data_IF_855890952829
#
_entry.id   IF_855890952829
#
_cell.length_a   1.000
_cell.length_b   1.000
_cell.length_c   1.000
_cell.angle_alpha   90.00
_cell.angle_beta   90.00
_cell.angle_gamma   90.00
#
_symmetry.space_group_name_H-M   'P 1'
#
loop_
_entity.id
_entity.type
_entity.pdbx_description
1 polymer ?
#
# COMPACT_ATOMS: atom_id res chain seq x y z
N UNK A 1 -20.22 -15.59 12.21
CA UNK A 1 -20.37 -15.21 10.61
C UNK A 1 -18.75 -15.58 10.27
N UNK A 2 -18.92 -16.62 9.42
CA UNK A 2 -17.67 -17.67 8.86
C UNK A 2 -17.72 -17.38 7.64
N UNK A 3 -16.25 -16.87 7.40
CA UNK A 3 -15.82 -17.45 5.68
C UNK A 3 -15.31 -15.60 5.34
N UNK A 4 -14.06 -15.41 5.07
CA UNK A 4 -13.06 -16.33 4.05
C UNK A 4 -11.91 -15.95 4.67
N UNK A 5 -11.43 -17.66 4.90
CA UNK A 5 -10.17 -17.61 5.34
C UNK A 5 -9.22 -18.52 4.28
N UNK A 6 -9.57 -17.39 3.62
CA UNK A 6 -8.39 -18.02 2.11
C UNK A 6 -8.34 -16.64 1.41
N UNK A 7 -7.00 -15.55 1.27
CA UNK A 7 -6.19 -15.05 0.56
C UNK A 7 -5.67 -14.66 0.52
N UNK A 8 -3.70 -15.39 0.67
CA UNK A 8 -2.56 -14.81 0.95
C UNK A 8 -2.50 -13.78 -0.56
N UNK A 9 -3.01 -13.18 -0.81
CA UNK A 9 -2.97 -11.73 -1.39
C UNK A 9 -1.64 -11.33 -1.13
N UNK A 10 -0.15 -11.53 -1.85
CA UNK A 10 0.58 -11.43 -1.57
C UNK A 10 0.96 -10.40 -2.16
N UNK A 11 0.57 -9.12 -1.76
CA UNK A 11 1.04 -7.93 -2.16
C UNK A 11 2.32 -7.60 -2.67
N UNK A 12 2.56 -7.38 -3.68
CA UNK A 12 3.99 -7.28 -4.29
C UNK A 12 4.74 -6.23 -4.39
N UNK A 13 5.72 -6.29 -3.09
CA UNK A 13 6.85 -4.96 -2.82
C UNK A 13 7.89 -5.91 -3.94
N UNK A 14 8.13 -4.34 -4.39
CA UNK A 14 9.44 -4.51 -5.23
C UNK A 14 10.42 -4.82 -4.59
N UNK A 15 11.27 -5.62 -5.72
CA UNK A 15 12.31 -6.52 -5.21
C UNK A 15 13.34 -5.48 -4.23
N UNK A 16 13.62 -4.42 -4.84
CA UNK A 16 14.47 -3.20 -4.12
C UNK A 16 13.69 -2.15 -2.96
N UNK A 17 12.55 -2.83 -2.69
CA UNK A 17 12.10 -2.34 -0.92
C UNK A 17 12.32 -3.43 -0.32
N UNK A 18 11.72 -5.01 -0.73
CA UNK A 18 12.66 -5.83 0.06
C UNK A 18 13.73 -5.64 0.70
N UNK A 19 15.00 -5.87 -0.23
CA UNK A 19 16.16 -5.89 -0.42
C UNK A 19 16.64 -4.41 0.79
N UNK A 20 16.07 -3.27 0.63
CA UNK A 20 16.24 -2.38 1.39
C UNK A 20 15.69 -2.54 3.06
N UNK A 21 14.44 -3.03 2.90
CA UNK A 21 13.78 -3.80 4.35
C UNK A 21 14.50 -4.25 5.06
N UNK A 22 15.26 -5.57 4.07
CA UNK A 22 16.47 -6.44 4.80
C UNK A 22 17.73 -6.21 5.07
N UNK A 23 18.10 -4.81 4.44
CA UNK A 23 19.36 -4.32 4.94
C UNK A 23 18.95 -2.95 5.85
N UNK A 24 17.95 -3.08 6.14
CA UNK A 24 17.62 -1.95 7.39
C UNK A 24 17.78 -2.97 8.48
N UNK A 25 16.98 -4.11 8.70
CA UNK A 25 16.34 -5.37 9.41
C UNK A 25 17.69 -5.74 9.38
N UNK A 26 19.14 -6.07 8.91
CA UNK A 26 20.33 -5.90 9.47
C UNK A 26 21.06 -5.15 10.92
N UNK A 27 20.17 -4.08 10.74
CA UNK A 27 20.71 -3.71 12.04
C UNK A 27 20.18 -3.23 13.13
N UNK A 28 19.14 -4.77 13.10
CA UNK A 28 17.97 -4.81 14.41
C UNK A 28 18.26 -6.18 15.14
N UNK A 29 18.67 -6.28 16.34
CA UNK A 29 18.72 -7.47 16.88
C UNK A 29 17.76 -8.62 16.83
N UNK A 30 17.74 -9.88 16.20
CA UNK A 30 16.71 -10.42 16.72
C UNK A 30 15.97 -10.96 17.65
N UNK A 31 15.27 -10.17 18.82
CA UNK A 31 15.15 -10.49 20.32
C UNK A 31 13.94 -11.82 20.35
N UNK A 32 14.33 -13.16 21.30
CA UNK A 32 12.96 -13.93 21.10
C UNK A 32 11.48 -13.50 21.52
N UNK A 33 10.66 -14.16 20.34
CA UNK A 33 9.39 -13.58 20.70
C UNK A 33 8.37 -14.20 22.19
N UNK A 34 8.49 -13.15 22.83
CA UNK A 34 7.45 -13.30 24.12
C UNK A 34 6.50 -12.59 23.44
N UNK A 35 5.23 -13.82 22.52
CA UNK A 35 4.05 -13.10 22.16
C UNK A 35 2.98 -13.29 22.80
N UNK A 36 2.17 -12.85 23.53
CA UNK A 36 0.97 -13.62 24.69
C UNK A 36 -0.25 -14.35 23.67
N UNK A 37 0.01 -15.85 24.28
CA UNK A 37 -0.74 -17.00 23.85
C UNK A 37 -1.87 -16.08 23.46
N UNK A 38 -2.63 -16.07 22.92
CA UNK A 38 -4.18 -15.83 22.22
C UNK A 38 -4.99 -16.19 23.62
N UNK A 39 -5.08 -15.19 24.78
CA UNK A 39 -6.27 -15.56 25.71
C UNK A 39 -7.79 -15.88 25.50
N UNK A 40 -7.89 -17.10 25.29
CA UNK A 40 -9.36 -17.38 25.85
C UNK A 40 -10.57 -17.46 26.71
N UNK A 41 -11.24 -16.34 26.99
CA UNK A 41 -12.17 -16.70 27.81
C UNK A 41 -12.46 -18.15 28.16
N UNK A 42 -13.18 -17.77 29.43
CA UNK A 42 -14.25 -19.73 29.54
C UNK A 42 -15.37 -20.26 28.82
N UNK A 43 -15.47 -19.03 28.23
CA UNK A 43 -16.43 -19.45 27.20
C UNK A 43 -16.02 -19.72 25.88
N UNK A 44 -14.71 -20.30 25.51
CA UNK A 44 -14.12 -20.11 24.47
C UNK A 44 -13.98 -19.11 23.52
N UNK A 45 -14.30 -17.82 23.73
CA UNK A 45 -14.07 -16.52 22.97
C UNK A 45 -13.17 -16.20 22.98
N UNK A 46 -12.27 -15.83 22.09
CA UNK A 46 -11.06 -15.22 21.92
C UNK A 46 -10.76 -13.73 22.23
N UNK A 47 -10.48 -13.32 22.99
CA UNK A 47 -10.04 -11.85 23.35
C UNK A 47 -9.38 -11.21 22.09
N UNK A 48 -10.42 -10.18 21.59
CA UNK A 48 -9.82 -9.19 20.40
C UNK A 48 -9.20 -7.99 20.75
N UNK A 49 -8.18 -7.38 20.95
CA UNK A 49 -7.68 -6.65 21.23
C UNK A 49 -7.44 -5.34 19.68
N UNK A 50 -7.80 -6.08 18.45
CA UNK A 50 -7.60 -5.45 17.38
C UNK A 50 -8.69 -4.16 16.79
N UNK A 51 -9.85 -4.08 17.81
CA UNK A 51 -10.69 -2.87 18.28
C UNK A 51 -10.45 -1.75 18.62
N UNK A 52 -9.54 -1.91 19.94
CA UNK A 52 -8.87 -1.22 20.70
C UNK A 52 -7.49 -0.73 20.31
N UNK A 53 -7.00 -1.23 19.74
CA UNK A 53 -5.60 -0.75 18.72
C UNK A 53 -6.05 -0.21 17.81
N UNK A 54 -7.15 -0.58 16.92
CA UNK A 54 -7.62 0.59 15.85
C UNK A 54 -8.29 2.20 16.58
N UNK A 55 -8.93 1.84 17.30
CA UNK A 55 -9.26 3.01 17.94
C UNK A 55 -8.56 3.76 18.90
N UNK A 56 -7.43 3.66 19.43
CA UNK A 56 -6.13 4.39 19.88
C UNK A 56 -5.27 5.09 18.47
N UNK A 57 -5.37 3.85 17.35
CA UNK A 57 -4.66 4.67 16.07
C UNK A 57 -5.42 5.92 15.28
N UNK A 58 -6.93 5.75 15.52
CA UNK A 58 -7.75 6.73 15.27
C UNK A 58 -8.07 8.20 16.07
N UNK A 59 -7.40 7.65 16.95
CA UNK A 59 -7.79 8.86 18.24
C UNK A 59 -6.43 9.70 18.34
N UNK A 60 -5.80 8.96 18.14
CA UNK A 60 -4.02 9.76 18.28
C UNK A 60 -3.87 10.36 17.06
N UNK A 61 -4.38 10.11 16.14
CA UNK A 61 -4.32 10.53 14.85
C UNK A 61 -5.29 11.83 14.93
N UNK A 62 -6.47 11.72 15.31
CA UNK A 62 -7.06 12.84 15.65
C UNK A 62 -6.83 13.70 16.48
N UNK A 63 -6.49 13.91 17.43
CA UNK A 63 -5.57 14.43 18.02
C UNK A 63 -4.61 15.25 17.68
N UNK A 64 -3.97 14.82 16.90
CA UNK A 64 -2.77 15.31 16.13
C UNK A 64 -3.26 16.26 14.87
N UNK A 65 -4.08 15.98 14.03
CA UNK A 65 -4.76 16.51 13.49
C UNK A 65 -5.53 18.35 13.78
N UNK A 66 -6.39 17.58 15.06
CA UNK A 66 -7.05 18.46 15.69
C UNK A 66 -5.64 20.00 15.88
N UNK A 67 -5.01 19.28 16.79
CA UNK A 67 -3.47 20.27 17.33
C UNK A 67 -3.41 20.98 16.08
N UNK A 68 -3.01 20.22 14.85
CA UNK A 68 -2.22 21.21 13.38
C UNK A 68 -3.28 22.16 13.60
N UNK A 69 -5.03 21.42 13.13
CA UNK A 69 -5.62 22.73 12.50
C UNK A 69 -5.69 23.48 13.70
N UNK A 70 -5.63 23.55 14.87
CA UNK A 70 -5.61 24.72 15.79
C UNK A 70 -4.28 26.02 15.09
N UNK A 71 -3.40 25.61 15.09
CA UNK A 71 -2.23 26.31 14.58
C UNK A 71 -2.35 26.27 13.15
N UNK A 72 -3.09 26.28 12.59
CA UNK A 72 -3.68 27.04 11.02
C UNK A 72 -2.57 26.01 10.08
N UNK A 73 -1.96 24.50 10.52
CA UNK A 73 -1.09 24.09 9.73
C UNK A 73 -2.02 23.11 8.51
N UNK A 74 -1.44 23.23 7.47
CA UNK A 74 -1.83 22.26 6.58
C UNK A 74 -1.27 21.54 6.33
N UNK A 75 -1.87 20.23 7.17
CA UNK A 75 -1.45 18.66 7.70
C UNK A 75 -1.59 17.60 6.77
N UNK A 76 -1.14 16.61 6.24
CA UNK A 76 -1.60 15.60 5.25
C UNK A 76 -2.18 14.63 5.96
N UNK A 77 -3.28 14.18 5.97
CA UNK A 77 -4.32 13.45 7.25
C UNK A 77 -4.17 11.94 7.03
N UNK A 78 -3.50 11.81 5.24
CA UNK A 78 -2.87 9.96 5.14
C UNK A 78 -1.56 10.02 6.02
N UNK A 79 -0.53 11.10 5.70
CA UNK A 79 0.83 10.74 6.58
C UNK A 79 0.63 10.70 8.09
N UNK A 80 -0.22 11.38 8.40
CA UNK A 80 -0.52 11.53 10.13
C UNK A 80 -1.40 10.10 10.06
N UNK A 81 -2.09 9.54 9.92
CA UNK A 81 -2.57 8.02 9.91
C UNK A 81 -1.84 7.08 10.05
N UNK A 82 -1.25 7.26 8.67
CA UNK A 82 -0.16 6.33 8.36
C UNK A 82 1.03 6.42 9.32
N UNK A 83 1.56 7.68 9.76
CA UNK A 83 2.54 7.81 10.71
C UNK A 83 2.61 7.12 11.87
N UNK A 84 1.22 7.26 12.56
CA UNK A 84 0.72 6.30 13.69
C UNK A 84 0.50 4.87 13.83
N UNK A 85 -0.44 4.27 12.37
CA UNK A 85 -0.41 3.14 12.39
C UNK A 85 1.35 2.39 12.37
N UNK A 86 2.43 3.16 11.55
CA UNK A 86 3.93 2.54 11.90
C UNK A 86 4.32 2.71 12.93
N UNK A 87 4.17 4.13 13.90
CA UNK A 87 4.47 4.44 15.15
C UNK A 87 3.82 2.64 16.36
N UNK A 88 2.75 2.81 16.09
CA UNK A 88 1.90 1.62 16.61
C UNK A 88 2.31 0.25 16.48
N UNK A 89 2.75 0.35 14.89
CA UNK A 89 3.38 -1.59 14.35
C UNK A 89 4.84 -1.81 14.90
N UNK A 90 5.80 -0.77 15.30
CA UNK A 90 7.13 -0.43 15.57
C UNK A 90 6.87 -0.84 17.17
N UNK A 91 6.17 0.01 17.83
CA UNK A 91 5.92 -0.20 19.27
C UNK A 91 5.54 -1.54 19.59
N UNK A 92 4.58 -2.51 18.77
CA UNK A 92 3.99 -3.52 18.90
C UNK A 92 4.96 -4.47 18.45
N UNK A 93 6.22 -4.47 18.09
CA UNK A 93 7.31 -5.34 17.52
C UNK A 93 6.89 -6.11 16.30
N UNK A 94 5.60 -5.77 15.52
CA UNK A 94 5.24 -6.54 14.68
C UNK A 94 5.99 -6.94 13.30
N UNK A 95 7.21 -5.97 13.10
CA UNK A 95 8.34 -6.09 12.44
C UNK A 95 9.42 -7.09 12.74
N UNK A 96 9.31 -7.94 13.90
CA UNK A 96 10.10 -8.53 14.17
C UNK A 96 9.43 -10.45 13.53
N UNK A 97 7.84 -10.52 13.77
CA UNK A 97 7.44 -11.15 13.55
C UNK A 97 6.88 -11.87 12.38
N UNK A 98 8.00 -13.33 12.03
CA UNK A 98 7.08 -13.84 10.43
C UNK A 98 7.85 -13.01 9.27
N UNK A 99 7.25 -12.65 7.86
CA UNK A 99 7.67 -11.87 7.18
C UNK A 99 8.14 -10.76 7.26
N UNK A 100 9.03 -9.83 8.39
CA UNK A 100 9.14 -9.05 8.42
C UNK A 100 9.64 -7.75 7.67
N UNK A 101 10.31 -8.67 6.64
CA UNK A 101 10.96 -7.99 5.11
C UNK A 101 10.19 -7.80 4.22
N UNK A 102 8.94 -8.32 4.25
CA UNK A 102 7.62 -8.14 3.29
C UNK A 102 6.70 -7.00 3.79
N UNK A 103 6.51 -7.13 4.92
CA UNK A 103 5.45 -6.12 5.81
C UNK A 103 6.21 -4.80 5.85
N UNK A 104 7.51 -4.65 6.20
CA UNK A 104 7.82 -3.14 5.80
C UNK A 104 8.77 -2.83 4.68
N UNK A 105 8.62 -3.65 3.18
CA UNK A 105 8.46 -3.62 2.61
C UNK A 105 7.43 -2.65 1.51
N UNK A 106 6.30 -3.26 2.41
CA UNK A 106 5.17 -2.24 1.95
C UNK A 106 4.98 -0.87 2.46
N UNK A 107 5.64 -0.78 3.53
CA UNK A 107 5.94 0.73 4.26
C UNK A 107 6.49 1.45 3.60
N UNK A 108 7.88 1.24 3.11
CA UNK A 108 8.42 1.76 2.37
C UNK A 108 7.95 1.95 1.20
N UNK A 109 7.51 1.16 0.72
CA UNK A 109 6.99 1.20 -1.27
C UNK A 109 5.95 2.15 -0.60
N UNK A 110 5.09 2.63 0.29
CA UNK A 110 4.00 3.56 0.43
C UNK A 110 4.62 5.20 0.23
N UNK A 111 5.73 4.95 1.14
CA UNK A 111 6.75 6.06 1.80
C UNK A 111 7.14 6.61 0.43
N UNK A 112 7.78 5.60 -0.54
CA UNK A 112 8.51 6.11 -2.03
C UNK A 112 7.72 6.13 -3.00
N UNK A 113 6.67 5.97 -3.02
CA UNK A 113 5.77 6.48 -3.89
C UNK A 113 5.24 7.93 -4.11
N UNK A 114 5.10 8.21 -2.85
CA UNK A 114 5.29 9.75 -2.73
C UNK A 114 6.11 10.86 -3.37
N UNK A 115 7.52 10.41 -2.88
CA UNK A 115 8.71 11.07 -3.89
C UNK A 115 8.73 10.40 -5.25
N UNK A 116 8.64 9.18 -5.63
CA UNK A 116 8.85 8.80 -7.17
C UNK A 116 7.70 9.79 -7.99
N UNK A 117 6.60 9.77 -7.42
CA UNK A 117 5.55 10.29 -8.51
C UNK A 117 6.18 11.92 -8.51
N UNK A 118 6.47 12.95 -7.28
CA UNK A 118 6.80 13.96 -7.38
C UNK A 118 8.47 13.89 -8.56
N UNK A 119 9.42 13.23 -8.09
CA UNK A 119 10.33 13.29 -9.24
C UNK A 119 9.46 12.75 -10.92
N UNK A 120 8.78 12.02 -10.98
CA UNK A 120 8.49 11.61 -12.66
C UNK A 120 7.69 13.02 -13.05
N UNK A 121 6.73 13.95 -12.03
CA UNK A 121 6.22 14.84 -12.73
C UNK A 121 7.51 15.66 -12.90
N UNK A 122 8.12 15.93 -11.96
CA UNK A 122 9.14 16.85 -11.87
C UNK A 122 9.83 17.14 -13.38
N UNK A 123 10.36 15.76 -13.59
CA UNK A 123 11.15 15.00 -15.26
C UNK A 123 10.06 14.95 -16.09
N UNK A 124 8.91 14.83 -16.06
CA UNK A 124 7.47 15.09 -17.49
C UNK A 124 7.46 16.73 -17.36
N UNK A 125 7.39 16.95 -16.53
CA UNK A 125 7.04 18.81 -16.51
C UNK A 125 8.48 19.49 -17.34
N UNK A 126 9.65 19.29 -16.71
CA UNK A 126 11.13 19.52 -17.28
C UNK A 126 11.39 19.47 -18.45
N UNK A 127 10.81 17.60 -19.43
CA UNK A 127 10.87 17.68 -20.74
C UNK A 127 9.82 18.44 -21.04
N UNK A 128 8.51 18.26 -21.17
CA UNK A 128 7.63 19.48 -22.19
C UNK A 128 7.94 20.88 -21.92
N UNK A 129 8.84 21.21 -20.67
CA UNK A 129 9.10 22.98 -21.08
C UNK A 129 10.17 23.26 -22.12
N UNK A 130 11.11 21.89 -21.95
CA UNK A 130 12.30 22.13 -22.68
C UNK A 130 12.10 21.97 -24.45
N UNK A 131 11.02 20.94 -24.63
CA UNK A 131 10.10 20.42 -25.88
C UNK A 131 9.73 22.26 -26.07
N UNK A 132 8.68 22.86 -25.55
CA UNK A 132 8.03 24.13 -25.74
C UNK A 132 9.40 25.46 -25.66
N UNK A 133 10.19 25.20 -25.00
CA UNK A 133 10.91 26.12 -25.20
C UNK A 133 12.12 26.19 -26.93
N UNK A 134 12.18 25.14 -27.48
CA UNK A 134 12.83 24.99 -28.55
C UNK A 134 11.93 25.47 -29.75
N UNK A 135 10.43 24.90 -29.33
CA UNK A 135 9.63 25.05 -30.78
C UNK A 135 8.60 25.40 -30.76
N UNK A 136 8.24 26.52 -29.42
CA UNK A 136 7.18 27.56 -29.53
C UNK A 136 5.88 26.85 -29.92
N UNK A 137 5.02 27.64 -30.39
CA UNK A 137 3.38 26.73 -30.57
C UNK A 137 3.43 25.57 -30.94
N UNK A 138 3.82 24.86 -31.62
CA UNK A 138 4.77 23.52 -32.14
C UNK A 138 4.77 22.95 -31.03
N UNK A 139 5.13 23.02 -29.96
CA UNK A 139 5.42 22.57 -29.27
C UNK A 139 4.14 22.28 -27.74
N UNK A 140 3.83 22.95 -28.42
CA UNK A 140 2.76 22.87 -27.28
C UNK A 140 1.34 21.77 -27.97
N UNK A 141 1.41 21.79 -28.72
CA UNK A 141 0.74 20.72 -29.85
C UNK A 141 1.17 19.09 -29.61
N UNK A 142 2.27 19.27 -30.09
CA UNK A 142 2.96 18.16 -29.50
C UNK A 142 3.22 17.83 -27.62
N UNK A 143 3.07 18.34 -27.21
CA UNK A 143 2.85 17.80 -25.97
C UNK A 143 1.62 17.58 -25.66
N UNK A 144 0.39 17.93 -25.97
CA UNK A 144 -0.80 17.98 -25.48
C UNK A 144 -0.94 16.43 -26.48
N UNK A 145 -1.00 16.49 -27.56
CA UNK A 145 -1.09 14.70 -28.78
C UNK A 145 -0.17 13.95 -27.79
N UNK A 146 1.27 14.00 -27.26
CA UNK A 146 1.67 13.33 -26.50
C UNK A 146 1.10 12.55 -25.12
N UNK A 147 0.44 13.91 -24.28
CA UNK A 147 -0.40 13.67 -23.05
C UNK A 147 -1.54 12.71 -23.69
N UNK A 148 -2.30 13.27 -24.45
CA UNK A 148 -3.31 12.51 -25.20
C UNK A 148 -3.04 10.33 -25.18
N UNK A 149 -2.29 10.81 -25.98
CA UNK A 149 -1.48 9.52 -26.23
C UNK A 149 -1.43 8.43 -25.33
N UNK A 150 -0.53 9.17 -24.07
CA UNK A 150 -0.30 8.47 -22.68
C UNK A 150 -1.38 7.96 -22.49
N UNK A 151 -2.04 9.00 -22.28
CA UNK A 151 -3.62 9.01 -21.29
C UNK A 151 -4.12 7.79 -21.61
N UNK A 152 -4.18 7.69 -23.40
CA UNK A 152 -5.06 6.42 -23.63
C UNK A 152 -4.31 5.43 -23.81
N UNK A 153 -2.87 5.39 -23.97
CA UNK A 153 -2.14 4.17 -23.74
C UNK A 153 -1.94 3.26 -22.10
N UNK A 154 -1.76 4.20 -21.30
CA UNK A 154 -2.43 4.01 -19.50
C UNK A 154 -3.63 3.77 -19.45
N UNK A 155 -4.59 4.39 -20.21
CA UNK A 155 -5.87 3.86 -19.87
C UNK A 155 -5.99 2.39 -20.78
N UNK A 156 -5.73 1.60 -21.70
CA UNK A 156 -5.85 0.66 -22.73
C UNK A 156 -5.25 -0.46 -21.81
N UNK A 157 -4.04 0.38 -20.90
CA UNK A 157 -3.62 -1.23 -20.44
C UNK A 157 -4.04 -1.36 -18.93
N UNK A 158 -4.87 -0.28 -18.14
CA UNK A 158 -5.38 -0.47 -16.71
C UNK A 158 -6.84 -1.41 -17.36
N UNK A 159 -7.46 -0.53 -18.57
CA UNK A 159 -8.40 -1.68 -18.83
C UNK A 159 -7.94 -3.44 -18.93
N UNK A 160 -7.25 -3.69 -19.64
CA UNK A 160 -6.56 -4.71 -19.95
C UNK A 160 -6.29 -5.54 -18.66
N UNK A 161 -5.70 -4.94 -17.40
CA UNK A 161 -5.24 -5.27 -16.46
C UNK A 161 -6.41 -5.70 -15.63
N UNK A 162 -7.66 -4.68 -15.61
CA UNK A 162 -8.76 -4.85 -15.11
C UNK A 162 -10.11 -6.36 -15.36
N UNK A 163 -9.83 -6.38 -16.87
CA UNK A 163 -10.18 -7.50 -17.59
C UNK A 163 -10.04 -8.78 -16.77
N UNK A 164 -8.34 -9.04 -16.77
CA UNK A 164 -7.33 -9.98 -15.95
C UNK A 164 -7.88 -10.69 -14.66
N UNK A 165 -8.05 -9.53 -13.98
CA UNK A 165 -8.52 -9.60 -12.39
C UNK A 165 -9.81 -9.86 -12.47
N UNK A 166 -10.54 -9.51 -13.68
CA UNK A 166 -12.19 -10.07 -13.18
C UNK A 166 -11.99 -11.48 -13.64
N UNK A 167 -11.16 -12.41 -14.42
CA UNK A 167 -11.40 -13.25 -14.87
C UNK A 167 -10.83 -13.87 -14.00
N UNK A 168 -9.91 -14.03 -13.50
CA UNK A 168 -9.43 -14.28 -12.14
C UNK A 168 -10.45 -14.38 -11.06
N UNK A 169 -11.11 -13.56 -10.73
CA UNK A 169 -11.97 -13.57 -9.71
C UNK A 169 -13.40 -14.17 -9.79
N UNK A 170 -13.74 -14.01 -10.83
CA UNK A 170 -14.84 -15.33 -11.99
C UNK A 170 -14.26 -16.76 -11.88
N UNK A 171 -13.64 -17.24 -12.26
CA UNK A 171 -12.91 -18.23 -12.27
C UNK A 171 -12.73 -18.91 -10.66
N UNK A 172 -12.20 -18.01 -9.47
CA UNK A 172 -12.65 -18.27 -8.19
C UNK A 172 -13.62 -18.59 -7.84
N UNK A 173 -14.91 -17.48 -8.23
CA UNK A 173 -16.22 -17.75 -7.99
C UNK A 173 -17.03 -18.88 -8.52
N UNK A 174 -16.91 -19.55 -9.50
CA UNK A 174 -17.35 -20.70 -10.27
C UNK A 174 -16.37 -22.09 -10.05
N UNK A 175 -15.48 -22.07 -9.34
CA UNK A 175 -14.29 -23.32 -9.19
C UNK A 175 -14.86 -24.22 -8.72
N UNK A 176 -16.03 -24.17 -8.14
CA UNK A 176 -17.13 -25.25 -7.81
C UNK A 176 -17.54 -25.76 -9.23
N UNK A 177 -18.03 -25.13 -9.95
CA UNK A 177 -18.48 -26.00 -11.09
C UNK A 177 -17.47 -26.32 -12.09
N UNK A 178 -16.17 -26.00 -12.32
CA UNK A 178 -15.51 -26.08 -13.23
C UNK A 178 -14.39 -27.92 -12.41
N UNK A 179 -14.98 -27.71 -11.37
CA UNK A 179 -14.38 -29.03 -10.59
C UNK A 179 -15.04 -30.37 -10.58
N UNK A 180 -16.71 -29.92 -11.13
CA UNK A 180 -17.59 -31.07 -11.29
C UNK A 180 -17.24 -31.49 -13.03
N UNK A 181 -17.10 -30.69 -13.92
CA UNK A 181 -16.97 -30.69 -15.04
C UNK A 181 -15.49 -31.91 -15.47
N UNK A 182 -14.95 -31.67 -14.18
CA UNK A 182 -13.38 -32.33 -14.65
C UNK A 182 -13.59 -33.82 -14.31
N UNK A 183 -14.84 -34.35 -13.31
CA UNK A 183 -15.22 -35.28 -12.82
C UNK A 183 -15.88 -36.20 -13.56
N UNK A 184 -16.89 -35.57 -14.70
CA UNK A 184 -17.48 -36.54 -15.41
C UNK A 184 -16.87 -36.83 -17.22
#
# INVERSE_FOLDING_TARGET
SAGSQVDHVALWAPRWCVALAAWMLRWRSREPSLAPRVTYTPAGKKMHYDVLRACTITYVSACVIATASSLKLPVSTTYVTFAAVLATGLADRIFQRGDSALKLGRMIWVISSWFICAVIATVAAGLVCRLVYHLSIVGMLIALAANLIVRQVVQRRSDAQEERVREEAYERAHADEFALERES
#
